data_IF_927752570523
#
_entry.id   IF_927752570523
#
_cell.length_a   1.000
_cell.length_b   1.000
_cell.length_c   1.000
_cell.angle_alpha   90.00
_cell.angle_beta   90.00
_cell.angle_gamma   90.00
#
_symmetry.space_group_name_H-M   'P 1'
#
loop_
_entity.id
_entity.type
_entity.pdbx_description
1 polymer ?
#
# COMPACT_ATOMS: atom_id res chain seq x y z
N UNK A 1 36.69 -5.46 19.05
CA UNK A 1 36.31 -7.05 19.13
C UNK A 1 34.79 -6.95 18.71
N UNK A 2 34.63 -7.37 17.74
CA UNK A 2 33.20 -7.53 16.91
C UNK A 2 32.91 -9.23 17.51
N UNK A 3 31.56 -9.38 18.40
CA UNK A 3 30.72 -10.10 18.68
C UNK A 3 29.96 -10.23 17.55
N UNK A 4 30.68 -11.38 16.36
CA UNK A 4 29.11 -11.80 15.41
C UNK A 4 28.08 -12.87 16.32
N UNK A 5 26.85 -12.37 16.40
CA UNK A 5 25.47 -13.23 16.67
C UNK A 5 25.21 -13.96 15.42
N UNK A 6 24.91 -15.69 16.19
CA UNK A 6 24.99 -16.32 15.13
C UNK A 6 23.46 -16.25 14.59
N UNK A 7 23.29 -16.50 13.27
CA UNK A 7 22.05 -16.55 12.34
C UNK A 7 21.53 -17.72 12.46
N UNK A 8 20.27 -17.55 13.11
CA UNK A 8 19.52 -18.66 12.81
C UNK A 8 19.15 -19.07 11.99
N UNK A 9 19.40 -20.17 10.92
CA UNK A 9 19.20 -20.74 9.79
C UNK A 9 18.01 -21.68 10.62
N UNK A 10 16.61 -21.36 9.92
CA UNK A 10 15.28 -21.98 10.48
C UNK A 10 15.27 -22.99 8.94
N UNK A 11 15.89 -24.32 8.97
CA UNK A 11 15.52 -25.38 8.06
C UNK A 11 14.36 -25.68 7.99
N UNK A 12 12.96 -25.53 7.33
CA UNK A 12 11.71 -25.84 7.18
C UNK A 12 12.44 -27.07 6.66
N UNK A 13 12.10 -28.39 7.35
CA UNK A 13 11.60 -29.80 7.08
C UNK A 13 10.74 -30.24 6.25
N UNK A 14 10.65 -30.47 4.83
CA UNK A 14 9.38 -30.98 4.56
C UNK A 14 9.56 -32.43 4.21
N UNK A 15 9.20 -32.99 5.64
CA UNK A 15 8.89 -34.31 5.57
C UNK A 15 7.40 -34.76 5.50
N UNK A 16 7.22 -35.70 3.92
CA UNK A 16 6.26 -35.91 3.49
C UNK A 16 6.24 -35.62 2.30
N UNK A 17 6.26 -36.97 0.95
CA UNK A 17 6.19 -36.00 -0.74
C UNK A 17 4.06 -36.15 -0.58
N UNK A 18 3.83 -34.82 -0.40
CA UNK A 18 2.18 -34.77 -0.83
C UNK A 18 1.83 -35.66 -2.40
N UNK A 19 0.74 -35.72 -2.25
CA UNK A 19 0.16 -35.89 -3.97
C UNK A 19 0.39 -34.66 -4.52
N UNK A 20 1.14 -34.73 -5.23
CA UNK A 20 1.19 -33.71 -6.74
C UNK A 20 0.32 -32.64 -6.62
N UNK A 21 0.81 -31.78 -5.42
CA UNK A 21 -0.21 -30.75 -4.93
C UNK A 21 -0.18 -29.82 -6.67
N UNK A 22 -1.47 -29.19 -7.01
CA UNK A 22 -1.50 -28.71 -8.18
C UNK A 22 -0.83 -27.19 -8.19
N UNK A 23 -0.48 -27.11 -9.14
CA UNK A 23 0.82 -25.78 -9.36
C UNK A 23 0.41 -25.10 -10.54
N UNK A 24 -0.25 -23.65 -10.06
CA UNK A 24 -0.61 -22.79 -10.75
C UNK A 24 0.79 -21.50 -10.61
N UNK A 25 0.78 -21.52 -12.01
CA UNK A 25 1.81 -20.31 -12.57
C UNK A 25 1.06 -18.91 -13.35
N UNK A 26 1.50 -17.89 -12.73
CA UNK A 26 0.60 -16.63 -12.40
C UNK A 26 -1.08 -16.21 -12.29
N UNK A 27 -1.29 -17.08 -11.31
CA UNK A 27 -2.65 -17.59 -10.44
C UNK A 27 -3.15 -15.90 -10.63
N UNK A 28 -2.88 -14.94 -10.67
CA UNK A 28 -3.41 -14.27 -10.94
C UNK A 28 -2.78 -12.61 -11.20
N UNK A 29 -3.03 -11.30 -11.97
CA UNK A 29 -2.26 -10.31 -11.87
C UNK A 29 -3.26 -8.79 -11.94
N UNK A 30 -2.99 -7.92 -11.18
CA UNK A 30 -3.50 -7.11 -10.66
C UNK A 30 -2.94 -5.56 -12.14
N UNK A 31 -3.26 -4.45 -12.19
CA UNK A 31 -2.63 -3.42 -12.97
C UNK A 31 -3.79 -2.07 -11.98
N UNK A 32 -3.03 -1.05 -11.16
CA UNK A 32 -3.86 0.13 -11.48
C UNK A 32 -2.90 1.47 -11.40
N UNK A 33 -3.50 2.69 -11.69
CA UNK A 33 -3.40 4.11 -12.27
C UNK A 33 -4.13 4.54 -11.17
N UNK A 34 -3.96 5.63 -10.36
CA UNK A 34 -4.58 6.97 -9.72
C UNK A 34 -3.96 8.25 -9.99
N UNK A 35 -4.89 9.01 -10.63
CA UNK A 35 -4.20 10.85 -10.88
C UNK A 35 -5.23 11.29 -9.98
N UNK A 36 -5.04 12.36 -9.11
CA UNK A 36 -5.51 13.11 -8.68
C UNK A 36 -5.20 14.71 -8.36
N UNK A 37 -5.87 15.23 -8.09
CA UNK A 37 -5.79 16.50 -8.19
C UNK A 37 -5.58 17.31 -6.27
N UNK A 38 -4.78 17.55 -5.81
CA UNK A 38 -4.49 18.31 -4.36
C UNK A 38 -5.70 19.41 -4.01
N UNK A 39 -6.14 19.73 -2.66
CA UNK A 39 -7.57 21.33 -2.65
C UNK A 39 -6.65 21.17 -0.78
N UNK A 40 -6.44 22.38 -1.06
CA UNK A 40 -6.00 23.67 -1.58
C UNK A 40 -4.33 23.31 -2.12
N UNK A 41 -4.07 23.29 -3.04
CA UNK A 41 -2.68 23.20 -3.74
C UNK A 41 -1.46 24.27 -3.36
N UNK A 42 -0.69 24.11 -3.32
CA UNK A 42 0.79 24.65 -3.08
C UNK A 42 1.68 24.34 -4.64
N UNK A 43 2.86 25.07 -3.78
CA UNK A 43 4.11 24.92 -5.19
C UNK A 43 4.83 23.61 -5.11
N UNK A 44 4.59 22.50 -3.70
CA UNK A 44 4.78 20.88 -3.55
C UNK A 44 3.71 20.22 -4.12
N UNK A 45 2.43 20.26 -4.17
CA UNK A 45 1.35 19.48 -4.05
C UNK A 45 0.44 20.33 -4.72
N UNK A 46 -0.14 19.98 -5.84
CA UNK A 46 -0.43 20.05 -6.93
C UNK A 46 -1.52 18.82 -7.67
N UNK A 47 -0.33 17.58 -7.79
CA UNK A 47 -1.05 16.32 -8.10
C UNK A 47 -0.24 15.49 -7.61
N UNK A 48 -1.22 13.99 -7.33
CA UNK A 48 -0.70 12.80 -6.93
C UNK A 48 -0.97 11.80 -8.07
N UNK A 49 0.01 10.84 -8.14
CA UNK A 49 -0.34 9.99 -9.46
C UNK A 49 0.26 8.61 -8.54
N UNK A 50 -0.39 7.45 -9.03
CA UNK A 50 -0.32 6.21 -8.62
C UNK A 50 -0.19 5.09 -9.98
N UNK A 51 1.15 4.67 -10.01
CA UNK A 51 0.99 3.92 -10.98
C UNK A 51 1.70 1.99 -10.00
N UNK A 52 1.04 1.41 -10.33
CA UNK A 52 1.10 -0.40 -9.80
C UNK A 52 0.87 -1.40 -10.23
N UNK A 53 1.45 -2.34 -10.34
CA UNK A 53 1.15 -3.73 -10.70
C UNK A 53 1.54 -4.85 -9.63
N UNK A 54 0.66 -5.99 -9.43
CA UNK A 54 1.22 -6.88 -8.54
C UNK A 54 0.73 -8.49 -9.88
N UNK A 55 1.28 -9.37 -9.08
CA UNK A 55 1.16 -10.93 -9.67
C UNK A 55 1.21 -11.72 -8.19
N UNK A 56 -0.02 -12.97 -8.45
CA UNK A 56 0.56 -14.10 -7.83
C UNK A 56 2.03 -14.31 -8.96
N UNK A 57 2.65 -14.70 -8.06
CA UNK A 57 3.76 -15.80 -9.24
C UNK A 57 3.72 -17.32 -9.50
N UNK A 58 3.03 -17.80 -8.26
CA UNK A 58 2.97 -19.54 -8.36
C UNK A 58 2.44 -19.43 -6.99
N UNK A 59 1.00 -20.60 -7.35
CA UNK A 59 0.40 -21.04 -5.94
C UNK A 59 0.77 -22.64 -5.93
N UNK A 60 0.93 -23.10 -5.06
CA UNK A 60 0.75 -24.86 -4.61
C UNK A 60 0.18 -25.06 -3.54
N UNK A 61 -0.87 -25.69 -3.42
CA UNK A 61 -1.68 -26.46 -2.47
C UNK A 61 -2.76 -25.39 -2.01
N UNK A 62 -3.05 -23.86 -2.18
CA UNK A 62 -3.57 -23.26 -1.77
C UNK A 62 -2.79 -21.77 -1.40
N UNK A 63 -1.54 -22.02 -1.15
CA UNK A 63 -0.76 -20.93 -0.74
C UNK A 63 0.10 -20.17 -2.34
N UNK A 64 -0.11 -19.05 -2.20
CA UNK A 64 0.43 -18.21 -3.49
C UNK A 64 1.67 -17.41 -2.85
N UNK A 65 2.97 -17.62 -3.55
CA UNK A 65 3.58 -16.26 -3.69
C UNK A 65 3.53 -15.36 -4.49
N UNK A 66 3.38 -14.29 -3.79
CA UNK A 66 2.85 -13.10 -4.71
C UNK A 66 4.16 -11.80 -4.48
N UNK A 67 4.11 -10.83 -5.63
CA UNK A 67 4.70 -9.49 -5.55
C UNK A 67 4.23 -8.63 -6.19
N UNK A 68 4.35 -7.15 -5.27
CA UNK A 68 3.78 -5.89 -5.73
C UNK A 68 4.59 -4.82 -6.29
N UNK A 69 4.21 -3.73 -7.05
CA UNK A 69 5.46 -3.30 -6.70
C UNK A 69 4.22 -1.80 -7.45
N UNK A 70 4.27 -0.80 -6.93
CA UNK A 70 3.69 0.64 -6.77
C UNK A 70 4.86 1.79 -6.84
N UNK A 71 4.26 2.91 -7.31
CA UNK A 71 5.54 4.13 -7.36
C UNK A 71 3.80 5.08 -7.44
N UNK A 72 4.17 6.15 -6.16
CA UNK A 72 3.15 7.30 -5.76
C UNK A 72 4.37 8.31 -6.80
N UNK A 73 4.03 9.38 -7.18
CA UNK A 73 4.37 10.46 -7.30
C UNK A 73 3.96 11.87 -7.59
N UNK A 74 4.43 12.59 -6.45
CA UNK A 74 4.08 14.19 -5.92
C UNK A 74 4.41 14.95 -6.73
N UNK A 75 3.71 15.71 -7.61
CA UNK A 75 3.72 16.61 -8.38
C UNK A 75 3.42 18.44 -8.02
N UNK A 76 4.43 18.81 -8.10
CA UNK A 76 3.92 20.28 -8.06
C UNK A 76 4.64 21.36 -8.85
N UNK A 77 4.69 22.59 -8.57
CA UNK A 77 5.39 23.41 -9.79
C UNK A 77 6.59 24.19 -9.48
N UNK A 78 7.34 23.61 -8.77
CA UNK A 78 8.31 24.55 -8.02
C UNK A 78 9.89 24.57 -8.82
N UNK A 79 9.76 24.21 -10.00
CA UNK A 79 10.71 24.81 -10.72
C UNK A 79 10.11 24.88 -12.35
N UNK A 80 9.33 23.98 -12.66
CA UNK A 80 8.48 23.88 -14.25
C UNK A 80 7.14 23.18 -13.80
N UNK A 81 6.00 23.69 -14.15
CA UNK A 81 5.25 23.00 -14.63
C UNK A 81 5.03 21.56 -14.60
N UNK A 82 3.95 20.89 -14.11
CA UNK A 82 4.14 19.61 -13.66
C UNK A 82 5.90 19.17 -13.35
N UNK A 83 5.91 19.72 -12.26
CA UNK A 83 7.38 19.02 -11.75
C UNK A 83 6.94 17.97 -10.44
N UNK A 84 8.12 17.03 -10.91
CA UNK A 84 7.32 15.46 -10.26
C UNK A 84 8.48 15.96 -8.97
N UNK A 85 8.02 16.30 -8.01
CA UNK A 85 8.56 16.21 -6.63
C UNK A 85 9.52 15.30 -5.97
N UNK A 86 8.82 14.57 -5.92
CA UNK A 86 9.05 12.79 -4.99
C UNK A 86 8.26 11.75 -5.63
N UNK A 87 9.15 10.79 -5.79
CA UNK A 87 8.65 9.63 -5.75
C UNK A 87 8.40 8.50 -4.56
N UNK A 88 7.79 8.04 -4.22
CA UNK A 88 7.44 6.90 -3.55
C UNK A 88 7.26 5.35 -3.77
N UNK A 89 8.62 4.50 -3.49
CA UNK A 89 8.62 3.06 -4.19
C UNK A 89 7.98 2.51 -3.06
N UNK A 90 6.82 1.72 -3.53
CA UNK A 90 5.82 0.56 -2.41
C UNK A 90 6.27 -0.78 -3.07
N UNK A 91 7.41 -1.60 -2.38
CA UNK A 91 7.60 -2.71 -2.71
C UNK A 91 7.17 -3.81 -1.77
N UNK A 92 6.16 -5.10 -1.92
CA UNK A 92 5.80 -6.05 -1.59
C UNK A 92 6.02 -7.43 -2.16
N UNK A 93 6.46 -8.46 -1.17
CA UNK A 93 6.09 -9.08 -1.36
C UNK A 93 6.03 -10.73 -0.39
N UNK A 94 4.98 -11.41 -0.85
CA UNK A 94 5.02 -12.87 0.55
C UNK A 94 4.47 -13.87 0.07
N UNK A 95 3.69 -14.44 1.72
CA UNK A 95 2.88 -15.77 0.69
C UNK A 95 1.49 -15.59 1.34
N UNK A 96 0.37 -15.61 0.36
CA UNK A 96 -0.79 -15.82 0.80
C UNK A 96 -1.74 -17.02 0.51
N UNK A 97 -3.06 -17.29 1.62
CA UNK A 97 -3.32 -18.06 1.74
C UNK A 97 -5.03 -17.60 1.69
N UNK A 98 -5.62 -17.89 0.41
CA UNK A 98 -7.32 -18.10 0.87
C UNK A 98 -7.96 -18.84 1.48
N UNK A 99 -8.91 -18.19 2.75
CA UNK A 99 -10.33 -19.08 3.34
C UNK A 99 -11.10 -18.96 2.47
N UNK A 100 -11.88 -20.08 2.13
CA UNK A 100 -12.82 -19.89 1.62
C UNK A 100 -12.88 -18.90 0.60
N UNK A 101 -14.37 -18.37 -0.44
CA UNK A 101 -14.16 -16.99 -0.97
C UNK A 101 -14.01 -15.93 -0.89
N UNK A 102 -13.98 -15.64 0.14
CA UNK A 102 -13.99 -14.56 0.90
C UNK A 102 -12.78 -14.24 2.11
N UNK A 103 -12.09 -14.59 2.60
CA UNK A 103 -11.08 -14.07 3.65
C UNK A 103 -9.36 -15.10 3.09
N UNK A 104 -8.54 -13.83 3.01
CA UNK A 104 -7.83 -14.42 2.88
C UNK A 104 -6.31 -13.99 3.95
N UNK A 105 -5.31 -14.66 4.42
CA UNK A 105 -4.30 -13.98 4.99
C UNK A 105 -2.83 -14.01 4.52
N UNK A 106 -1.59 -13.22 5.06
CA UNK A 106 -0.65 -12.81 4.53
C UNK A 106 0.29 -12.99 5.15
N UNK A 107 1.33 -13.66 4.65
CA UNK A 107 2.65 -12.98 5.52
C UNK A 107 3.60 -12.05 4.87
N UNK A 108 4.06 -11.17 4.89
CA UNK A 108 3.96 -9.78 4.04
C UNK A 108 5.64 -9.42 4.58
N UNK A 109 6.84 -8.77 3.55
CA UNK A 109 7.42 -8.37 3.65
C UNK A 109 7.60 -7.70 2.32
N UNK A 110 7.36 -5.66 3.18
CA UNK A 110 7.50 -4.74 2.37
C UNK A 110 8.50 -3.72 2.48
N UNK A 111 8.85 -2.67 1.15
CA UNK A 111 10.22 -2.26 1.25
C UNK A 111 9.58 -0.62 0.54
N UNK A 112 9.58 0.46 1.45
CA UNK A 112 9.21 1.79 0.96
C UNK A 112 10.20 2.50 0.93
N UNK A 113 10.33 3.29 -0.28
CA UNK A 113 11.49 4.17 -0.23
C UNK A 113 10.59 5.27 -0.90
N UNK A 114 11.63 6.58 -0.32
CA UNK A 114 10.80 7.72 -1.07
C UNK A 114 12.24 8.72 -1.21
N UNK A 115 12.29 9.35 -3.04
CA UNK A 115 13.25 9.89 -3.41
C UNK A 115 12.59 11.20 -3.95
N UNK A 116 13.58 12.34 -3.66
CA UNK A 116 13.32 13.16 -4.37
C UNK A 116 13.90 13.13 -5.95
N UNK A 117 12.50 13.72 -6.72
CA UNK A 117 12.81 13.66 -8.30
C UNK A 117 13.56 14.76 -8.65
N UNK A 118 14.75 14.45 -9.82
CA UNK A 118 15.12 15.80 -10.63
C UNK A 118 16.02 16.65 -9.50
N UNK A 119 16.48 16.01 -8.44
CA UNK A 119 17.29 17.05 -7.42
C UNK A 119 18.58 16.66 -6.76
N UNK A 120 19.33 17.45 -5.76
CA UNK A 120 20.86 16.35 -5.27
C UNK A 120 19.93 15.56 -4.44
N UNK A 121 19.96 14.34 -4.34
CA UNK A 121 19.47 13.41 -3.21
C UNK A 121 20.48 13.78 -1.99
N UNK A 122 19.63 14.20 -1.33
CA UNK A 122 19.69 14.15 0.14
C UNK A 122 19.57 12.67 0.47
N UNK A 123 19.91 11.97 1.77
CA UNK A 123 20.08 10.63 1.76
C UNK A 123 18.41 9.79 1.63
N UNK A 124 18.26 8.27 1.27
CA UNK A 124 17.21 8.07 0.92
C UNK A 124 16.36 8.02 1.95
N UNK A 125 15.33 7.83 2.33
CA UNK A 125 14.37 7.64 3.66
C UNK A 125 13.80 6.87 2.69
N UNK A 126 14.23 5.37 4.00
CA UNK A 126 13.43 4.29 3.59
C UNK A 126 13.11 3.42 4.72
N UNK A 127 12.58 2.39 4.56
CA UNK A 127 12.19 1.18 6.08
C UNK A 127 11.51 -0.22 5.14
N UNK A 128 12.14 -0.98 5.71
CA UNK A 128 11.33 -2.33 5.67
C UNK A 128 10.56 -2.97 7.09
N UNK A 129 9.47 -3.60 6.08
CA UNK A 129 8.20 -4.04 7.17
C UNK A 129 8.30 -5.91 7.40
N UNK A 130 8.61 -6.38 8.23
CA UNK A 130 7.83 -7.63 8.48
C UNK A 130 7.00 -7.73 9.13
N UNK A 131 5.71 -8.46 7.97
CA UNK A 131 4.61 -8.61 9.03
C UNK A 131 3.30 -9.50 8.84
N UNK A 132 2.03 -9.67 8.84
CA UNK A 132 1.07 -10.02 8.54
C UNK A 132 0.06 -8.90 8.03
N UNK A 133 -0.92 -10.13 7.83
CA UNK A 133 -2.47 -8.88 6.85
C UNK A 133 -3.35 -9.81 6.39
N UNK A 134 -4.52 -9.73 7.00
CA UNK A 134 -5.36 -10.07 6.76
C UNK A 134 -6.38 -9.65 5.71
N UNK A 135 -7.11 -9.77 4.60
CA UNK A 135 -8.44 -9.35 3.87
C UNK A 135 -9.46 -10.26 3.93
N UNK A 136 -10.66 -9.42 3.91
CA UNK A 136 -12.16 -10.08 3.49
C UNK A 136 -12.87 -9.64 3.18
N UNK A 137 -14.35 -9.80 2.44
CA UNK A 137 -15.67 -9.43 2.49
C UNK A 137 -16.75 -9.65 2.59
N UNK A 138 -17.11 -9.06 3.09
CA UNK A 138 -18.37 -9.39 3.28
C UNK A 138 -19.47 -9.17 2.83
N UNK A 139 -20.60 -10.38 2.06
CA UNK A 139 -21.60 -9.79 0.95
C UNK A 139 -23.10 -9.58 2.33
N UNK A 140 -23.81 -8.83 1.96
CA UNK A 140 -25.27 -7.75 2.45
C UNK A 140 -25.48 -7.08 1.63
N UNK A 141 -26.67 -6.37 2.63
CA UNK A 141 -27.41 -4.89 1.66
C UNK A 141 -26.26 -4.05 1.69
N UNK A 142 -25.37 -4.01 2.57
CA UNK A 142 -24.43 -2.53 2.50
C UNK A 142 -22.80 -4.24 2.19
N UNK A 143 -22.23 -3.93 0.54
CA UNK A 143 -21.40 -5.28 0.97
C UNK A 143 -19.89 -4.29 1.38
N UNK A 144 -19.57 -5.10 2.34
CA UNK A 144 -18.29 -4.64 2.62
C UNK A 144 -16.86 -5.24 1.93
N UNK A 145 -15.73 -4.56 1.90
CA UNK A 145 -14.60 -5.03 1.73
C UNK A 145 -13.53 -4.51 2.90
N UNK A 146 -12.67 -5.60 3.52
CA UNK A 146 -11.09 -4.92 4.40
C UNK A 146 -10.41 -5.47 4.88
N UNK A 147 -9.11 -4.71 4.93
CA UNK A 147 -7.92 -5.52 4.93
C UNK A 147 -7.74 -4.21 6.61
N UNK A 148 -6.22 -5.65 7.11
CA UNK A 148 -5.89 -5.24 8.26
C UNK A 148 -4.54 -5.62 8.58
N UNK A 149 -3.56 -5.02 8.65
CA UNK A 149 -1.90 -5.88 9.01
C UNK A 149 -1.44 -5.10 9.93
N UNK A 150 -0.37 -5.79 10.43
CA UNK A 150 0.57 -5.43 11.59
C UNK A 150 1.86 -5.73 11.10
N UNK A 151 2.49 -4.82 11.21
CA UNK A 151 4.37 -5.37 11.09
C UNK A 151 5.20 -4.67 11.76
N UNK A 152 6.32 -5.22 11.79
CA UNK A 152 7.39 -4.22 12.73
C UNK A 152 8.62 -4.04 11.75
N UNK A 153 9.20 -2.77 11.86
CA UNK A 153 9.83 -2.15 11.11
C UNK A 153 11.39 -3.03 11.04
N UNK A 154 12.22 -3.90 10.09
CA UNK A 154 13.52 -4.63 10.49
C UNK A 154 14.50 -4.03 10.13
N UNK A 155 14.07 -2.93 9.12
CA UNK A 155 15.71 -2.05 9.12
C UNK A 155 14.87 -0.86 8.03
N UNK A 156 15.48 0.65 8.70
CA UNK A 156 15.31 1.66 8.92
C UNK A 156 16.37 3.29 8.18
N UNK A 157 15.82 3.84 7.42
CA UNK A 157 17.13 4.84 7.27
C UNK A 157 16.39 6.09 7.14
N UNK A 158 16.64 7.24 8.01
CA UNK A 158 15.97 8.44 8.49
C UNK A 158 14.95 8.28 8.95
N UNK A 159 14.13 7.21 9.26
CA UNK A 159 13.14 6.99 10.19
C UNK A 159 13.35 6.23 11.58
N UNK A 160 12.81 6.36 12.59
CA UNK A 160 12.37 5.64 13.40
C UNK A 160 11.43 4.82 13.59
N UNK A 161 10.85 4.22 12.62
CA UNK A 161 9.93 3.14 12.81
C UNK A 161 10.10 2.04 13.55
N UNK A 162 9.47 1.67 14.19
CA UNK A 162 9.33 0.49 14.88
C UNK A 162 7.82 -0.49 14.70
N UNK A 163 6.79 -0.13 14.59
CA UNK A 163 5.48 -0.94 14.63
C UNK A 163 4.43 -0.20 13.96
N UNK A 164 3.85 -0.65 12.75
CA UNK A 164 2.96 -0.26 11.88
C UNK A 164 1.82 -1.25 11.86
N UNK A 165 0.86 -0.70 12.00
CA UNK A 165 -0.45 -1.08 12.21
C UNK A 165 -1.58 -0.41 10.60
N UNK A 166 -2.10 -1.15 9.51
CA UNK A 166 -2.60 -0.73 8.74
C UNK A 166 -4.18 -0.95 9.01
N UNK A 167 -5.15 -0.47 8.03
CA UNK A 167 -6.29 -0.47 8.14
C UNK A 167 -7.07 -0.30 6.92
N UNK A 168 -8.02 -0.88 6.27
CA UNK A 168 -8.90 -0.04 4.87
C UNK A 168 -10.07 -0.84 5.23
N UNK A 169 -11.11 0.05 4.92
CA UNK A 169 -12.85 -0.08 4.62
C UNK A 169 -13.53 -0.12 3.78
N UNK A 170 -13.81 -0.63 2.93
CA UNK A 170 -14.48 0.03 1.34
C UNK A 170 -16.07 -0.49 1.16
N UNK A 171 -17.12 0.34 1.72
CA UNK A 171 -18.07 0.12 1.89
C UNK A 171 -19.38 0.50 0.38
N UNK A 172 -19.64 -0.36 -0.37
CA UNK A 172 -20.51 -0.28 -1.17
C UNK A 172 -22.34 0.30 -1.27
N UNK A 173 -22.69 1.76 -0.84
CA UNK A 173 -23.51 2.14 -0.49
C UNK A 173 -24.92 2.02 -1.69
N UNK A 174 -24.70 2.23 -3.03
CA UNK A 174 -25.68 1.91 -3.92
C UNK A 174 -25.14 1.11 -4.47
N UNK A 175 -25.04 0.13 -5.17
CA UNK A 175 -25.08 -1.07 -5.99
C UNK A 175 -26.00 -1.29 -7.26
N UNK A 176 -26.09 -0.79 -8.25
CA UNK A 176 -26.23 -0.89 -9.34
C UNK A 176 -25.66 -2.06 -10.07
N UNK A 177 -25.91 -2.46 -11.44
CA UNK A 177 -25.71 -3.73 -12.53
C UNK A 177 -24.62 -3.17 -13.20
N UNK A 178 -23.68 -1.73 -13.46
CA UNK A 178 -22.54 -1.16 -13.85
C UNK A 178 -22.05 -0.28 -13.51
N UNK A 179 -22.57 0.52 -12.10
CA UNK A 179 -21.78 1.51 -11.07
C UNK A 179 -22.39 1.23 -9.67
N UNK A 180 -21.60 1.70 -8.74
CA UNK A 180 -21.76 1.65 -7.55
C UNK A 180 -21.54 2.93 -6.96
N UNK A 181 -21.96 3.41 -5.67
CA UNK A 181 -21.40 4.70 -5.31
C UNK A 181 -20.90 3.38 -3.95
N UNK A 182 -19.92 4.55 -3.07
CA UNK A 182 -19.54 3.97 -2.84
C UNK A 182 -18.16 4.60 -1.80
N UNK A 183 -18.13 4.39 -0.37
CA UNK A 183 -17.23 4.82 0.39
C UNK A 183 -16.09 3.93 1.02
N UNK A 184 -15.15 5.02 1.30
CA UNK A 184 -13.65 3.74 1.66
C UNK A 184 -12.60 4.77 3.15
N UNK A 185 -12.19 4.29 3.85
CA UNK A 185 -11.51 4.65 4.47
C UNK A 185 -10.36 3.75 4.72
N UNK A 186 -9.20 4.50 4.85
CA UNK A 186 -7.49 4.40 5.56
C UNK A 186 -7.39 4.79 6.80
N UNK A 187 -6.53 3.90 7.56
CA UNK A 187 -5.31 4.55 8.93
C UNK A 187 -4.46 3.70 8.92
N UNK A 188 -3.12 3.92 8.98
CA UNK A 188 -2.06 3.81 9.04
C UNK A 188 -1.66 4.31 10.61
N UNK A 189 -1.36 3.63 11.44
CA UNK A 189 -0.57 4.28 13.10
C UNK A 189 0.98 3.31 12.63
N UNK A 190 1.47 4.23 13.05
CA UNK A 190 2.72 4.37 13.10
C UNK A 190 3.50 4.65 14.63
N UNK A 191 4.77 3.28 15.36
CA UNK A 191 5.00 3.56 15.99
C UNK A 191 6.59 4.18 15.79
N UNK A 192 6.88 5.31 16.66
CA UNK A 192 8.28 5.46 16.39
C UNK A 192 9.08 5.90 17.85
N UNK A 193 10.60 5.46 17.40
CA UNK A 193 11.78 5.16 18.57
C UNK A 193 12.26 6.97 17.99
N UNK A 194 12.01 7.85 19.61
CA UNK A 194 12.43 9.36 19.50
C UNK A 194 13.84 9.41 19.36
N UNK A 195 14.58 10.09 18.61
CA UNK A 195 15.82 10.31 18.94
C UNK A 195 16.22 12.11 18.89
N UNK A 196 17.48 11.97 18.95
CA UNK A 196 17.32 13.62 18.87
C UNK A 196 17.63 14.13 17.26
N UNK A 197 18.04 12.86 16.43
CA UNK A 197 17.65 13.06 14.89
C UNK A 197 16.12 12.87 14.65
N UNK A 198 15.00 12.13 15.21
CA UNK A 198 13.82 12.29 15.01
C UNK A 198 13.31 12.65 16.39
N UNK A 199 13.06 13.64 16.05
CA UNK A 199 12.23 13.66 17.89
C UNK A 199 10.95 13.66 17.18
N UNK A 200 10.26 13.51 16.50
CA UNK A 200 8.95 12.62 16.32
C UNK A 200 8.32 11.75 17.05
N UNK A 201 7.08 11.57 18.07
CA UNK A 201 6.71 10.53 18.16
C UNK A 201 5.60 9.76 17.50
N UNK A 202 4.85 9.01 17.78
CA UNK A 202 3.82 8.30 16.91
C UNK A 202 2.92 8.86 16.43
N UNK A 203 2.57 8.70 15.15
CA UNK A 203 1.75 9.10 14.72
C UNK A 203 0.37 8.38 14.14
N UNK A 204 -0.61 8.89 13.40
CA UNK A 204 -1.93 8.31 12.97
C UNK A 204 -2.01 8.76 11.72
N UNK A 205 -1.69 8.33 10.37
CA UNK A 205 -2.72 8.55 8.47
C UNK A 205 -3.96 7.92 8.40
N UNK A 206 -4.48 9.08 7.95
CA UNK A 206 -5.62 8.68 8.23
C UNK A 206 -6.42 9.40 6.52
N UNK A 207 -6.97 8.33 5.91
CA UNK A 207 -8.14 8.85 4.64
C UNK A 207 -9.94 8.72 5.15
N UNK A 208 -10.27 9.39 3.77
CA UNK A 208 -11.82 9.41 4.23
C UNK A 208 -12.36 9.48 2.20
N UNK A 209 -12.61 8.74 1.89
CA UNK A 209 -12.60 8.93 0.22
C UNK A 209 -14.28 7.98 -0.01
N UNK A 210 -15.43 9.31 -0.75
CA UNK A 210 -16.61 8.68 -1.43
C UNK A 210 -16.23 9.11 -3.14
N UNK A 211 -17.41 7.85 -3.72
CA UNK A 211 -17.20 8.12 -4.84
C UNK A 211 -17.86 7.48 -5.76
N UNK A 212 -17.80 6.91 -7.17
CA UNK A 212 -18.37 6.33 -8.11
C UNK A 212 -17.98 5.63 -8.79
N UNK A 213 -17.84 4.00 -8.51
CA UNK A 213 -17.09 3.03 -9.52
C UNK A 213 -17.59 2.17 -10.29
N UNK A 214 -17.39 1.91 -11.61
CA UNK A 214 -17.80 1.42 -13.11
C UNK A 214 -16.77 -0.40 -12.89
N UNK A 215 -17.86 -0.95 -12.94
CA UNK A 215 -16.51 -2.21 -13.26
C UNK A 215 -17.44 -3.43 -14.20
N UNK A 216 -16.38 -3.68 -15.15
CA UNK A 216 -17.03 -4.76 -16.37
C UNK A 216 -16.11 -5.62 -16.71
N UNK A 217 -15.57 -7.31 -16.34
CA UNK A 217 -14.76 -7.71 -16.86
C UNK A 217 -13.12 -7.77 -16.23
N UNK A 218 -13.30 -7.46 -14.99
CA UNK A 218 -11.92 -7.67 -14.18
C UNK A 218 -11.48 -5.78 -14.39
N UNK A 219 -12.31 -5.15 -15.00
CA UNK A 219 -11.81 -3.79 -15.12
C UNK A 219 -12.53 -2.53 -14.20
N UNK A 220 -11.94 -1.59 -13.79
CA UNK A 220 -12.67 -0.82 -13.14
C UNK A 220 -12.06 0.62 -13.67
N UNK A 221 -13.33 1.50 -13.38
CA UNK A 221 -12.82 3.11 -13.39
C UNK A 221 -13.83 3.92 -11.94
N UNK A 222 -13.37 4.71 -11.49
CA UNK A 222 -13.53 5.36 -10.58
C UNK A 222 -13.46 6.67 -10.22
N UNK A 223 -14.34 7.12 -10.10
CA UNK A 223 -14.15 8.86 -9.86
C UNK A 223 -14.12 9.14 -8.06
N UNK A 224 -13.98 9.72 -7.29
CA UNK A 224 -13.69 10.19 -6.30
C UNK A 224 -13.38 11.55 -5.56
N UNK A 225 -14.02 11.81 -4.85
CA UNK A 225 -13.26 12.76 -3.84
C UNK A 225 -12.77 12.18 -2.70
N UNK A 226 -11.83 12.71 -1.60
CA UNK A 226 -11.17 12.23 -0.55
C UNK A 226 -10.41 13.36 0.02
N UNK A 227 -10.61 12.94 1.73
CA UNK A 227 -9.86 13.87 2.71
C UNK A 227 -8.94 13.18 2.97
N UNK A 228 -7.47 13.43 3.43
CA UNK A 228 -6.64 12.81 4.30
C UNK A 228 -5.36 13.92 5.09
N UNK A 229 -5.04 12.84 6.12
CA UNK A 229 -4.12 13.95 6.75
C UNK A 229 -3.09 12.39 6.79
N UNK A 230 -1.98 13.17 6.69
CA UNK A 230 -0.78 12.53 6.55
C UNK A 230 0.50 12.65 7.10
N UNK A 231 1.41 12.09 7.50
CA UNK A 231 2.65 12.46 8.06
C UNK A 231 3.91 12.09 7.44
N UNK A 232 4.68 12.93 7.55
CA UNK A 232 6.02 12.77 7.01
C UNK A 232 5.93 12.13 5.74
N UNK A 233 5.36 12.43 4.77
CA UNK A 233 5.03 11.82 3.37
C UNK A 233 6.23 12.50 2.35
N UNK A 234 6.67 13.72 2.73
CA UNK A 234 7.53 14.55 1.73
C UNK A 234 8.49 14.71 2.47
N UNK A 235 9.49 14.43 1.89
CA UNK A 235 10.99 14.19 2.35
C UNK A 235 11.71 15.86 2.66
N UNK A 236 11.09 16.61 1.53
CA UNK A 236 11.70 18.34 1.67
C UNK A 236 10.72 19.10 2.76
N UNK A 237 9.55 18.75 3.03
CA UNK A 237 8.61 18.83 4.01
C UNK A 237 8.07 17.93 5.21
N UNK A 238 8.65 17.93 5.73
CA UNK A 238 8.37 16.74 6.92
C UNK A 238 7.75 17.76 7.54
N UNK A 239 6.31 16.59 8.33
CA UNK A 239 5.37 17.23 8.84
C UNK A 239 3.95 16.63 8.39
N UNK A 240 3.10 16.64 9.45
CA UNK A 240 1.31 16.59 9.28
C UNK A 240 0.73 17.52 8.10
N UNK A 241 0.38 16.98 7.20
CA UNK A 241 -0.63 18.00 6.54
C UNK A 241 -1.86 17.30 6.58
N UNK A 242 -3.01 18.15 6.19
CA UNK A 242 -4.31 17.54 5.67
C UNK A 242 -4.81 18.30 4.15
N UNK A 243 -5.33 17.76 3.32
CA UNK A 243 -5.83 17.90 2.06
C UNK A 243 -6.62 16.98 1.61
N UNK A 244 -8.14 17.67 0.85
CA UNK A 244 -8.99 17.52 -0.09
C UNK A 244 -8.03 16.68 -1.34
N UNK A 245 -8.49 15.58 -2.00
CA UNK A 245 -8.07 15.47 -3.05
C UNK A 245 -9.61 15.13 -4.47
N UNK A 246 -9.19 15.34 -5.71
CA UNK A 246 -10.15 14.51 -6.32
C UNK A 246 -9.64 14.17 -8.01
N UNK A 247 -10.09 13.33 -7.93
CA UNK A 247 -9.47 12.64 -8.97
C UNK A 247 -9.93 11.40 -9.56
N UNK A 248 -9.36 10.21 -10.15
CA UNK A 248 -9.93 9.02 -11.04
C UNK A 248 -8.40 7.62 -10.68
N UNK A 249 -9.18 6.50 -10.45
CA UNK A 249 -8.62 5.51 -10.63
C UNK A 249 -9.36 4.70 -11.54
N UNK A 250 -8.39 3.88 -12.57
CA UNK A 250 -8.23 2.80 -13.38
C UNK A 250 -7.89 2.02 -12.94
N UNK A 251 -8.33 0.53 -12.68
CA UNK A 251 -7.77 -0.74 -12.39
C UNK A 251 -8.61 -2.11 -13.84
N UNK A 252 -7.79 -2.91 -13.37
CA UNK A 252 -7.81 -4.38 -13.45
C UNK A 252 -7.27 -5.96 -13.17
N UNK A 253 -8.19 -6.21 -12.71
CA UNK A 253 -7.51 -7.66 -11.97
C UNK A 253 -8.08 -8.82 -12.86
N UNK A 254 -7.20 -9.70 -12.89
CA UNK A 254 -7.31 -11.12 -14.03
C UNK A 254 -7.01 -11.78 -13.28
N UNK A 255 -8.00 -13.04 -13.49
CA UNK A 255 -7.34 -14.62 -13.24
C UNK A 255 -6.63 -15.45 -14.35
#
# INVERSE_FOLDING_TARGET
>A
MLRVAPTAAFVLTLAGAPAMADTVLLPDVSVHLLAAHYAPVDTDFRWVGWIGAGAGLVEVGGVTAYFTADVETIIGNTRRTFDANQANYHLEAGLRRRFGEQHEAAIVFSHVSRHVVDRVKVEAVDWNILGVRGAGRRAGRIPLAYTAGLGHTTLASLVGYRWEATGHLDAALVAGQKAEAYVAGDARFVTVERSDAFPRGNFLDRSAEGGVRWRRGGRSLETFAAWQRRNDVFVRRPGAWSRALFGFRIGYAGR
#
